data_IF_085263825774
#
_entry.id   IF_085263825774
#
_cell.length_a   1.000
_cell.length_b   1.000
_cell.length_c   1.000
_cell.angle_alpha   90.00
_cell.angle_beta   90.00
_cell.angle_gamma   90.00
#
_symmetry.space_group_name_H-M   'P 1'
#
loop_
_entity.id
_entity.type
_entity.pdbx_description
1 polymer ?
#
# COMPACT_ATOMS: atom_id res chain seq x y z
N UNK A 1 21.11 62.18 23.38
CA UNK A 1 20.53 61.05 21.92
C UNK A 1 20.73 60.09 21.50
N UNK A 2 22.08 59.58 22.39
CA UNK A 2 23.03 58.34 22.09
C UNK A 2 21.42 56.93 22.94
N UNK A 3 20.93 57.43 23.57
CA UNK A 3 19.97 56.43 24.29
C UNK A 3 18.82 55.63 23.37
N UNK A 4 18.42 56.79 22.31
CA UNK A 4 17.36 56.83 21.78
C UNK A 4 17.79 55.88 20.30
N UNK A 5 19.26 55.96 20.43
CA UNK A 5 19.44 55.04 18.99
C UNK A 5 19.68 53.54 19.31
N UNK A 6 20.12 53.43 20.56
CA UNK A 6 20.69 52.39 21.54
C UNK A 6 19.16 51.22 21.51
N UNK A 7 17.66 51.86 21.33
CA UNK A 7 16.58 51.77 21.61
C UNK A 7 16.26 50.84 20.33
N UNK A 8 16.34 52.04 19.33
CA UNK A 8 16.12 51.59 18.13
C UNK A 8 16.97 50.41 18.05
N UNK A 9 17.96 50.65 18.01
CA UNK A 9 18.90 49.78 17.40
C UNK A 9 18.65 47.87 17.76
N UNK A 10 18.09 47.97 19.45
CA UNK A 10 17.77 46.85 19.88
C UNK A 10 16.63 46.54 19.47
N UNK A 11 15.53 47.39 19.40
CA UNK A 11 14.43 47.01 18.48
C UNK A 11 13.91 46.39 16.94
N UNK A 12 15.15 46.95 16.49
CA UNK A 12 15.32 46.46 14.57
C UNK A 12 16.50 44.93 15.03
N UNK A 13 16.94 44.90 15.86
CA UNK A 13 17.77 43.31 16.11
C UNK A 13 16.25 42.28 16.95
N UNK A 14 15.31 42.49 18.05
CA UNK A 14 14.50 41.85 18.11
C UNK A 14 13.56 41.60 16.73
N UNK A 15 12.96 42.45 15.80
CA UNK A 15 11.89 42.07 14.84
C UNK A 15 12.90 41.73 13.68
N UNK A 16 13.94 41.82 13.57
CA UNK A 16 14.94 40.69 12.48
C UNK A 16 15.25 39.23 12.96
N UNK A 17 15.31 38.80 14.54
CA UNK A 17 15.12 37.58 14.89
C UNK A 17 14.31 37.25 15.39
N UNK A 18 12.55 38.07 15.19
CA UNK A 18 11.48 37.22 15.43
C UNK A 18 11.41 37.03 13.57
N UNK A 19 11.71 37.76 12.58
CA UNK A 19 11.01 37.36 11.51
C UNK A 19 12.22 36.23 11.09
N UNK A 20 13.04 35.84 11.54
CA UNK A 20 13.97 34.47 11.12
C UNK A 20 13.63 32.96 11.64
N UNK A 21 12.72 33.60 13.06
CA UNK A 21 12.05 32.63 13.61
C UNK A 21 10.87 32.07 13.39
N UNK A 22 10.30 33.29 12.83
CA UNK A 22 8.81 32.81 11.33
C UNK A 22 9.28 32.05 10.28
N UNK A 23 10.31 32.67 9.78
CA UNK A 23 10.53 32.26 8.49
C UNK A 23 11.30 30.65 8.93
N UNK A 24 12.06 30.30 9.79
CA UNK A 24 12.23 28.85 9.86
C UNK A 24 11.09 28.35 10.63
N UNK A 25 10.28 28.59 11.06
CA UNK A 25 9.38 27.46 10.94
C UNK A 25 8.19 27.54 10.21
N UNK A 26 8.05 28.36 9.59
CA UNK A 26 7.51 28.00 7.82
C UNK A 26 8.09 27.40 7.09
N UNK A 27 9.42 27.35 6.84
CA UNK A 27 10.11 26.21 6.32
C UNK A 27 9.95 25.02 6.82
N UNK A 28 9.80 24.63 8.69
CA UNK A 28 9.77 23.43 9.08
C UNK A 28 8.35 22.93 9.13
N UNK A 29 7.54 23.91 8.56
CA UNK A 29 6.44 23.86 8.08
C UNK A 29 5.79 22.92 6.70
N UNK A 30 6.60 23.54 6.07
CA UNK A 30 6.35 22.67 4.58
C UNK A 30 7.61 21.81 4.55
N UNK A 31 8.35 21.71 5.37
CA UNK A 31 9.44 20.38 5.41
C UNK A 31 8.18 19.54 5.76
N UNK A 32 8.10 19.13 7.08
CA UNK A 32 6.66 18.48 7.23
C UNK A 32 5.52 18.12 6.40
N UNK A 33 5.16 19.04 5.67
CA UNK A 33 4.45 18.48 4.99
C UNK A 33 4.69 18.08 3.22
N UNK A 34 5.78 17.88 3.31
CA UNK A 34 6.69 17.16 2.05
C UNK A 34 7.23 15.99 1.98
N UNK A 35 7.10 15.05 3.18
CA UNK A 35 7.30 13.78 3.36
C UNK A 35 6.28 13.20 3.55
N UNK A 36 5.74 13.01 2.28
CA UNK A 36 4.40 11.74 1.77
C UNK A 36 4.69 10.66 1.65
N UNK A 37 5.53 9.78 2.13
CA UNK A 37 5.74 8.60 2.27
C UNK A 37 7.04 8.38 3.25
N UNK A 38 6.72 7.50 4.12
CA UNK A 38 8.14 6.85 5.13
C UNK A 38 8.81 6.24 4.03
N UNK A 39 9.95 6.79 4.46
CA UNK A 39 11.60 6.34 3.16
C UNK A 39 11.64 4.66 2.66
N UNK A 40 10.45 3.92 3.44
CA UNK A 40 10.79 2.49 3.23
C UNK A 40 9.90 1.87 2.48
N UNK A 41 8.76 2.36 1.94
CA UNK A 41 7.42 2.35 1.67
C UNK A 41 7.89 2.08 -0.03
N UNK A 42 7.29 0.51 -0.53
CA UNK A 42 7.51 0.23 -1.76
C UNK A 42 6.07 0.15 -2.31
N UNK A 43 5.76 1.21 -3.68
CA UNK A 43 4.30 0.67 -4.35
C UNK A 43 4.83 0.56 -5.36
N UNK A 44 4.59 -0.50 -6.24
CA UNK A 44 4.93 -0.70 -7.61
C UNK A 44 3.46 -0.51 -8.41
N UNK A 45 3.86 -0.10 -9.95
CA UNK A 45 2.57 -0.24 -10.49
C UNK A 45 2.98 -1.21 -11.61
N UNK A 46 2.35 -2.08 -12.01
CA UNK A 46 2.44 -3.25 -12.80
C UNK A 46 2.79 -2.94 -13.89
N UNK A 47 3.15 -3.58 -15.07
CA UNK A 47 3.31 -2.96 -15.97
C UNK A 47 3.78 -1.78 -16.70
N UNK A 48 4.16 -0.61 -15.83
CA UNK A 48 4.51 0.20 -16.34
C UNK A 48 5.97 0.37 -16.78
N UNK A 49 6.05 0.93 -17.92
CA UNK A 49 7.34 1.15 -18.45
C UNK A 49 8.40 1.99 -17.68
N UNK A 50 9.69 1.31 -17.27
CA UNK A 50 10.19 2.07 -16.56
C UNK A 50 10.76 3.17 -16.55
N UNK A 51 10.91 4.26 -18.21
CA UNK A 51 10.59 5.70 -18.52
C UNK A 51 9.54 6.77 -17.66
N UNK A 52 8.16 6.04 -17.04
CA UNK A 52 7.71 6.39 -16.69
C UNK A 52 7.17 6.38 -15.00
N UNK A 53 8.44 5.72 -14.50
CA UNK A 53 8.13 5.71 -13.09
C UNK A 53 8.99 6.17 -12.15
N UNK A 54 8.54 6.61 -10.92
CA UNK A 54 8.54 7.46 -9.57
C UNK A 54 7.29 8.54 -10.17
N UNK A 55 6.04 8.56 -10.60
CA UNK A 55 5.62 9.46 -10.61
C UNK A 55 4.42 9.30 -9.52
N UNK A 56 3.83 10.72 -8.71
CA UNK A 56 2.80 10.57 -7.80
C UNK A 56 1.66 10.48 -8.02
N UNK A 57 1.24 9.50 -8.03
CA UNK A 57 -0.80 9.19 -7.88
C UNK A 57 -1.46 10.46 -7.62
N UNK A 58 -2.32 11.09 -8.46
CA UNK A 58 -2.88 11.97 -8.19
C UNK A 58 -4.03 12.36 -6.79
N UNK A 59 -5.00 10.85 -7.31
CA UNK A 59 -5.92 10.75 -6.08
C UNK A 59 -5.59 10.13 -4.96
N UNK A 60 -4.16 9.22 -4.90
CA UNK A 60 -3.81 8.32 -3.66
C UNK A 60 -2.91 9.20 -2.76
N UNK A 61 -2.49 10.35 -4.04
CA UNK A 61 -1.23 10.95 -3.03
C UNK A 61 0.36 9.75 -2.87
N UNK A 62 0.16 8.69 -3.33
CA UNK A 62 1.25 7.50 -3.03
C UNK A 62 2.49 7.90 -4.64
N UNK A 63 3.49 7.78 -4.01
CA UNK A 63 4.72 7.31 -5.62
C UNK A 63 4.61 5.88 -5.91
N UNK A 64 4.42 5.68 -7.22
CA UNK A 64 5.15 4.27 -7.58
C UNK A 64 6.07 4.42 -8.82
N UNK A 65 6.54 3.38 -8.74
CA UNK A 65 7.50 2.72 -9.46
C UNK A 65 7.00 1.74 -10.63
N UNK A 66 8.28 1.55 -11.45
CA UNK A 66 8.08 0.51 -12.34
C UNK A 66 8.34 -0.57 -11.71
N UNK A 67 7.79 -1.91 -12.64
CA UNK A 67 7.48 -3.60 -11.51
C UNK A 67 9.49 -3.88 -12.29
N UNK A 68 9.88 -3.19 -13.65
CA UNK A 68 10.66 -4.31 -13.77
C UNK A 68 11.87 -4.98 -12.78
N UNK A 69 12.35 -3.97 -11.95
CA UNK A 69 13.41 -4.61 -10.93
C UNK A 69 12.87 -5.43 -9.75
N UNK A 70 11.86 -5.86 -9.91
CA UNK A 70 11.05 -6.79 -8.85
C UNK A 70 10.56 -8.32 -9.39
N UNK A 71 10.46 -8.14 -10.77
CA UNK A 71 9.88 -9.35 -11.78
C UNK A 71 10.78 -9.79 -13.11
N UNK A 72 10.73 -10.49 -12.91
CA UNK A 72 11.65 -11.48 -14.74
C UNK A 72 11.08 -12.22 -15.59
N UNK A 73 9.83 -11.98 -15.75
CA UNK A 73 9.00 -12.54 -16.72
C UNK A 73 7.70 -11.86 -16.86
N UNK A 74 6.90 -11.99 -17.35
CA UNK A 74 5.67 -11.96 -18.02
C UNK A 74 5.46 -10.36 -18.77
N UNK A 75 4.25 -10.28 -19.24
CA UNK A 75 3.55 -9.29 -20.04
C UNK A 75 3.45 -7.80 -20.33
N UNK A 76 3.56 -6.77 -20.49
CA UNK A 76 3.28 -5.26 -19.96
C UNK A 76 1.62 -5.24 -20.76
N UNK A 77 0.95 -5.08 -20.22
CA UNK A 77 -0.64 -4.68 -20.67
C UNK A 77 -1.24 -3.25 -20.43
N UNK A 78 -1.69 -1.86 -20.89
CA UNK A 78 -2.74 -1.53 -20.39
C UNK A 78 -4.12 -2.29 -20.41
N UNK A 79 -5.12 -1.36 -19.70
CA UNK A 79 -6.48 -1.56 -19.47
C UNK A 79 -6.90 -0.37 -21.11
N UNK A 80 -8.30 -1.41 -21.54
CA UNK A 80 -8.94 -0.91 -22.15
C UNK A 80 -9.42 0.50 -22.17
N UNK A 81 -9.32 1.85 -23.22
CA UNK A 81 -8.93 2.99 -23.19
C UNK A 81 -10.78 3.27 -22.21
N UNK A 82 -11.88 2.88 -22.63
CA UNK A 82 -12.69 2.89 -22.22
C UNK A 82 -13.23 2.55 -20.33
N UNK A 83 -12.02 1.76 -20.18
CA UNK A 83 -12.24 1.24 -18.86
C UNK A 83 -11.35 2.51 -17.89
N UNK A 84 -10.66 2.88 -18.64
CA UNK A 84 -9.83 4.23 -18.00
C UNK A 84 -10.29 5.26 -17.38
N UNK A 85 -11.92 5.53 -17.14
CA UNK A 85 -12.22 6.64 -16.92
C UNK A 85 -13.01 5.90 -15.61
N UNK A 86 -13.34 4.95 -15.81
CA UNK A 86 -13.40 3.91 -14.45
C UNK A 86 -12.56 3.83 -13.38
N UNK A 87 -11.29 3.52 -13.34
CA UNK A 87 -10.47 3.46 -12.21
C UNK A 87 -10.04 5.00 -11.81
N UNK A 88 -10.39 5.78 -11.59
CA UNK A 88 -9.75 7.08 -11.07
C UNK A 88 -8.02 7.29 -10.76
N UNK A 89 -7.62 6.02 -10.29
CA UNK A 89 -5.88 5.94 -10.20
C UNK A 89 -5.70 5.29 -11.04
N UNK A 90 -4.21 6.43 -11.12
CA UNK A 90 -3.24 6.45 -12.27
C UNK A 90 -2.75 4.77 -12.57
N UNK A 91 -2.45 4.69 -11.22
CA UNK A 91 -1.67 2.82 -10.66
C UNK A 91 -2.41 2.03 -11.38
N UNK A 92 -3.87 1.75 -11.89
CA UNK A 92 -4.61 0.86 -11.77
C UNK A 92 -5.13 0.48 -13.40
N UNK A 93 -4.50 1.24 -14.12
CA UNK A 93 -4.39 1.55 -15.80
C UNK A 93 -3.08 0.43 -16.38
N UNK A 94 -2.32 0.05 -15.65
CA UNK A 94 -1.42 -0.70 -15.86
C UNK A 94 -1.20 -1.91 -15.72
N UNK A 95 -1.07 -3.32 -15.94
CA UNK A 95 -1.04 -4.52 -15.32
C UNK A 95 -0.19 -4.90 -15.97
N UNK A 96 0.70 -6.23 -15.17
CA UNK A 96 1.42 -7.27 -15.93
C UNK A 96 0.72 -8.61 -15.74
N UNK A 97 0.68 -9.54 -17.43
CA UNK A 97 0.19 -11.03 -16.95
C UNK A 97 1.11 -11.53 -17.27
N UNK A 98 0.72 -12.89 -16.69
CA UNK A 98 1.65 -14.22 -16.93
C UNK A 98 1.08 -15.25 -17.76
N UNK A 99 0.75 -15.00 -19.14
CA UNK A 99 0.38 -15.80 -20.13
C UNK A 99 1.04 -17.68 -19.74
N UNK A 100 2.16 -17.23 -19.61
CA UNK A 100 3.39 -18.83 -19.69
C UNK A 100 3.72 -18.78 -18.38
N UNK A 101 4.09 -19.86 -17.54
CA UNK A 101 4.69 -19.94 -15.97
C UNK A 101 4.12 -20.38 -15.23
N UNK A 102 4.24 -21.62 -14.51
CA UNK A 102 3.47 -22.24 -13.51
C UNK A 102 3.36 -21.36 -12.09
N UNK A 103 4.46 -20.48 -11.96
CA UNK A 103 4.55 -19.85 -10.91
C UNK A 103 5.64 -18.43 -11.33
N UNK A 104 5.12 -17.45 -11.08
CA UNK A 104 5.42 -16.12 -11.35
C UNK A 104 5.46 -15.35 -9.85
N UNK A 105 7.18 -15.07 -10.01
CA UNK A 105 6.79 -14.40 -8.37
C UNK A 105 7.58 -12.70 -8.90
N UNK A 106 6.94 -11.98 -7.97
CA UNK A 106 8.09 -10.48 -7.33
C UNK A 106 9.04 -10.85 -6.23
N UNK A 107 10.14 -10.33 -6.55
CA UNK A 107 11.24 -9.90 -5.72
C UNK A 107 11.01 -9.31 -4.59
N UNK A 108 10.35 -9.08 -3.39
CA UNK A 108 10.03 -7.65 -2.94
C UNK A 108 11.47 -7.23 -1.68
N UNK A 109 11.99 -6.40 -1.62
CA UNK A 109 13.29 -6.14 -0.72
C UNK A 109 12.65 -5.90 0.56
N UNK A 110 13.29 -6.70 1.67
CA UNK A 110 12.83 -6.62 2.95
C UNK A 110 13.67 -6.73 4.00
N UNK A 111 13.43 -6.46 5.45
CA UNK A 111 14.57 -6.94 6.16
C UNK A 111 14.13 -7.52 7.45
N UNK A 112 15.01 -8.57 7.38
CA UNK A 112 14.71 -9.83 8.38
C UNK A 112 14.21 -9.26 9.73
N UNK A 113 13.29 -9.80 10.19
CA UNK A 113 12.54 -9.79 11.58
C UNK A 113 11.74 -8.24 11.25
N UNK A 114 11.28 -7.97 9.94
CA UNK A 114 10.73 -6.63 10.30
C UNK A 114 9.10 -7.01 10.14
N UNK A 115 8.15 -6.94 10.68
CA UNK A 115 6.91 -6.89 9.88
C UNK A 115 6.72 -6.22 9.19
N UNK A 116 5.79 -6.92 7.93
CA UNK A 116 4.79 -6.17 6.52
C UNK A 116 3.63 -6.42 6.40
N UNK A 117 3.02 -5.22 5.72
CA UNK A 117 1.70 -5.70 5.42
C UNK A 117 2.17 -5.87 3.36
N UNK A 118 1.78 -6.84 2.57
CA UNK A 118 1.65 -6.80 1.59
C UNK A 118 0.49 -6.51 0.73
N UNK A 119 0.47 -6.08 -0.18
CA UNK A 119 -1.08 -6.04 -0.88
C UNK A 119 -0.76 -6.38 -2.18
N UNK A 120 -1.90 -6.85 -2.53
CA UNK A 120 -1.91 -6.93 -4.43
C UNK A 120 -3.38 -6.43 -4.60
N UNK A 121 -3.08 -5.67 -5.72
CA UNK A 121 -4.50 -5.44 -6.33
C UNK A 121 -4.95 -5.76 -7.84
N UNK A 122 -5.59 -6.12 -8.21
CA UNK A 122 -6.31 -6.73 -9.27
C UNK A 122 -6.94 -6.15 -10.33
N UNK A 123 -6.96 -5.11 -11.31
CA UNK A 123 -7.76 -4.29 -12.08
C UNK A 123 -7.74 -5.52 -14.05
N UNK A 124 -8.52 -6.00 -13.88
CA UNK A 124 -8.46 -6.61 -15.13
C UNK A 124 -8.82 -5.31 -16.60
N UNK A 125 -9.51 -4.69 -16.26
CA UNK A 125 -10.00 -3.55 -17.48
C UNK A 125 -9.80 -4.27 -19.01
N UNK A 126 -9.97 -5.39 -19.47
CA UNK A 126 -10.21 -5.39 -20.29
C UNK A 126 -9.26 -5.66 -21.32
N UNK A 127 -8.07 -5.67 -20.49
CA UNK A 127 -6.60 -5.78 -21.40
C UNK A 127 -6.48 -6.91 -22.35
N UNK A 128 -7.21 -7.83 -22.05
CA UNK A 128 -6.82 -9.07 -23.27
C UNK A 128 -8.46 -9.16 -24.32
N UNK A 129 -8.90 -7.96 -24.57
CA UNK A 129 -10.47 -8.33 -25.47
C UNK A 129 -10.97 -8.94 -24.90
N UNK A 130 -11.22 -9.66 -23.90
CA UNK A 130 -12.53 -10.82 -23.81
C UNK A 130 -13.41 -10.65 -23.40
N UNK A 131 -13.92 -9.16 -23.59
CA UNK A 131 -15.47 -8.51 -23.75
C UNK A 131 -15.75 -8.38 -22.41
N UNK A 132 -16.42 -7.40 -21.68
CA UNK A 132 -16.41 -6.56 -20.56
C UNK A 132 -17.58 -7.59 -19.66
N UNK A 133 -18.41 -8.64 -20.17
CA UNK A 133 -19.12 -9.60 -18.89
C UNK A 133 -18.29 -11.15 -18.45
N UNK A 134 -17.26 -10.96 -18.86
CA UNK A 134 -16.25 -12.73 -18.37
C UNK A 134 -15.35 -12.86 -17.97
N UNK A 135 -14.07 -11.74 -18.09
CA UNK A 135 -12.72 -11.83 -17.68
C UNK A 135 -12.67 -12.27 -16.25
N UNK A 136 -13.52 -12.40 -14.95
CA UNK A 136 -13.65 -12.61 -13.51
C UNK A 136 -14.41 -14.29 -13.93
N UNK A 137 -15.37 -14.65 -14.74
CA UNK A 137 -16.39 -15.78 -14.42
C UNK A 137 -15.36 -16.84 -14.07
N UNK A 138 -14.19 -16.60 -14.91
CA UNK A 138 -13.43 -18.06 -14.94
C UNK A 138 -11.82 -17.60 -14.31
N UNK A 139 -11.49 -16.49 -14.27
CA UNK A 139 -10.31 -15.93 -13.45
C UNK A 139 -9.88 -17.13 -12.10
N UNK A 140 -9.35 -17.80 -12.05
CA UNK A 140 -8.81 -18.16 -10.60
C UNK A 140 -7.40 -18.48 -10.59
N UNK A 141 -6.61 -17.81 -9.56
CA UNK A 141 -5.42 -18.44 -9.62
C UNK A 141 -5.02 -17.86 -7.88
N UNK A 142 -3.55 -18.64 -7.30
CA UNK A 142 -3.52 -18.28 -5.72
C UNK A 142 -2.20 -17.95 -6.02
N UNK A 143 -2.05 -16.75 -4.49
CA UNK A 143 -1.38 -16.06 -4.19
C UNK A 143 -0.17 -16.85 -2.97
N UNK A 144 1.02 -16.60 -3.03
CA UNK A 144 1.70 -17.46 -2.31
C UNK A 144 3.38 -16.22 -1.60
N UNK A 145 3.47 -16.35 -0.37
CA UNK A 145 4.71 -15.73 0.03
C UNK A 145 5.62 -17.21 0.40
N UNK A 146 6.78 -16.97 0.05
CA UNK A 146 7.53 -18.06 -0.42
C UNK A 146 6.42 -19.46 -0.55
N UNK A 147 6.83 -20.03 0.39
CA UNK A 147 5.99 -21.52 0.03
C UNK A 147 4.46 -21.88 0.75
N UNK A 148 3.80 -20.49 0.86
CA UNK A 148 2.59 -20.25 1.96
C UNK A 148 2.03 -20.03 1.55
N UNK A 149 0.72 -20.46 0.64
CA UNK A 149 -0.64 -20.07 -0.03
C UNK A 149 -1.41 -19.15 1.18
N UNK A 150 -1.14 -17.77 1.00
CA UNK A 150 -2.14 -17.12 1.63
C UNK A 150 -3.61 -17.10 0.69
N UNK A 151 -3.99 -16.78 -0.48
CA UNK A 151 -5.30 -16.60 -0.88
C UNK A 151 -5.74 -17.01 -2.21
N UNK A 152 -6.78 -17.17 -2.89
CA UNK A 152 -6.92 -17.10 -3.95
C UNK A 152 -8.00 -16.18 -4.51
N UNK A 153 -7.22 -15.47 -6.22
CA UNK A 153 -7.82 -14.63 -6.37
C UNK A 153 -8.72 -15.04 -7.15
N UNK A 154 -10.11 -14.46 -7.10
CA UNK A 154 -11.62 -14.68 -7.76
C UNK A 154 -12.70 -13.98 -8.12
N UNK A 155 -12.63 -13.02 -7.17
CA UNK A 155 -13.62 -11.97 -7.21
C UNK A 155 -13.56 -10.55 -6.31
N UNK A 156 -12.41 -10.97 -5.51
CA UNK A 156 -12.02 -9.83 -4.65
C UNK A 156 -10.93 -8.77 -5.49
N UNK A 157 -11.00 -7.51 -5.62
CA UNK A 157 -9.68 -6.69 -6.26
C UNK A 157 -8.79 -6.49 -5.61
N UNK A 158 -8.77 -6.77 -3.92
CA UNK A 158 -7.82 -6.89 -3.24
C UNK A 158 -7.06 -7.69 -2.36
N UNK A 159 -6.22 -8.08 -2.16
CA UNK A 159 -5.72 -9.19 -1.14
C UNK A 159 -4.61 -8.85 -0.30
N UNK A 160 -4.34 -8.79 0.69
CA UNK A 160 -3.71 -8.13 2.12
C UNK A 160 -2.99 -9.48 2.37
N UNK A 161 -1.82 -9.70 2.87
CA UNK A 161 -1.07 -10.30 3.98
C UNK A 161 -0.35 -9.57 4.99
N UNK A 162 -0.33 -10.12 6.10
CA UNK A 162 0.72 -9.85 7.07
C UNK A 162 1.93 -10.61 7.62
N UNK A 163 2.80 -10.34 7.34
CA UNK A 163 4.27 -11.66 7.83
C UNK A 163 5.02 -10.78 8.02
N UNK A 164 5.86 -11.54 9.00
CA UNK A 164 7.51 -10.71 9.83
C UNK A 164 8.48 -11.84 7.89
N UNK A 165 9.54 -10.58 7.65
CA UNK A 165 10.14 -11.24 6.56
C UNK A 165 11.33 -11.94 7.47
N UNK A 166 11.59 -13.17 6.77
CA UNK A 166 12.37 -13.95 7.30
C UNK A 166 13.88 -13.60 6.81
N UNK A 167 14.27 -12.98 5.44
CA UNK A 167 15.61 -12.72 4.55
C UNK A 167 15.12 -10.76 4.16
N UNK A 168 16.69 -10.79 3.44
CA UNK A 168 16.51 -9.29 3.35
C UNK A 168 15.46 -9.35 1.52
N UNK A 169 14.81 -10.32 1.54
CA UNK A 169 13.86 -10.26 0.38
C UNK A 169 12.77 -11.47 0.61
N UNK A 170 11.88 -10.94 -0.27
CA UNK A 170 10.29 -12.00 0.29
C UNK A 170 9.66 -12.62 -1.13
N UNK A 171 9.43 -13.49 -1.60
CA UNK A 171 9.00 -13.98 -2.87
C UNK A 171 7.54 -13.53 -2.89
N UNK A 172 6.66 -13.15 -3.32
CA UNK A 172 5.23 -12.77 -3.77
C UNK A 172 5.00 -13.34 -4.67
N UNK A 173 4.55 -14.87 -5.18
CA UNK A 173 4.09 -15.56 -6.26
C UNK A 173 2.39 -15.96 -6.29
N UNK A 174 2.43 -15.66 -7.81
CA UNK A 174 1.09 -15.81 -8.73
C UNK A 174 1.17 -17.06 -9.49
N UNK A 175 0.48 -18.14 -8.63
CA UNK A 175 0.37 -19.74 -9.39
C UNK A 175 -0.72 -19.94 -10.25
N UNK A 176 -0.35 -20.00 -11.65
CA UNK A 176 -1.42 -20.42 -12.46
C UNK A 176 -2.00 -21.52 -11.89
N UNK A 177 -3.54 -21.93 -11.66
CA UNK A 177 -4.23 -23.25 -11.61
C UNK A 177 -4.79 -23.64 -12.87
N UNK A 178 -4.75 -23.04 -13.77
CA UNK A 178 -5.00 -23.62 -15.07
C UNK A 178 -6.55 -22.82 -15.44
N UNK A 179 -7.19 -22.19 -14.73
CA UNK A 179 -7.94 -21.16 -14.43
C UNK A 179 -8.34 -19.71 -15.23
N UNK A 180 -7.64 -19.06 -16.39
CA UNK A 180 -7.26 -18.07 -17.12
C UNK A 180 -5.46 -17.36 -16.54
N UNK A 181 -5.40 -16.18 -17.03
CA UNK A 181 -4.18 -16.01 -17.00
C UNK A 181 -3.98 -15.18 -15.77
N UNK A 182 -3.03 -15.52 -15.22
CA UNK A 182 -2.83 -14.60 -13.61
C UNK A 182 -1.84 -13.26 -13.93
N UNK A 183 -2.27 -11.80 -13.64
CA UNK A 183 -1.95 -11.05 -13.84
C UNK A 183 -1.97 -9.91 -12.37
N UNK A 184 -1.43 -9.00 -12.27
CA UNK A 184 -1.03 -8.15 -11.55
C UNK A 184 -1.40 -6.88 -11.45
N UNK A 185 -2.08 -5.72 -11.00
CA UNK A 185 -2.10 -4.37 -11.36
C UNK A 185 -1.21 -3.55 -10.37
N UNK A 186 -1.23 -3.77 -9.46
CA UNK A 186 -0.43 -3.17 -8.23
C UNK A 186 -0.19 -3.92 -7.15
N UNK A 187 1.79 -3.92 -6.46
CA UNK A 187 1.83 -4.71 -5.41
C UNK A 187 2.74 -3.60 -4.24
N UNK A 188 1.95 -3.95 -3.22
CA UNK A 188 2.63 -2.79 -2.81
C UNK A 188 3.25 -3.49 -0.87
N UNK A 189 3.94 -2.56 -0.74
CA UNK A 189 4.77 -3.37 0.41
C UNK A 189 5.04 -2.25 1.65
N UNK A 190 4.77 -2.40 2.95
CA UNK A 190 4.66 -1.56 4.02
C UNK A 190 5.16 -1.90 5.31
N UNK A 191 6.03 -1.71 5.52
CA UNK A 191 7.01 -2.30 6.74
C UNK A 191 5.83 -1.65 8.01
N UNK A 192 5.33 -2.16 9.23
CA UNK A 192 4.73 -2.14 10.58
C UNK A 192 5.33 -1.89 11.37
N UNK A 193 5.02 -0.92 12.30
CA UNK A 193 5.41 -1.07 13.86
C UNK A 193 4.94 -2.61 14.30
N UNK A 194 5.81 -2.98 15.08
CA UNK A 194 6.47 -4.44 15.64
C UNK A 194 5.02 -4.54 16.60
N UNK A 195 4.77 -3.35 17.21
CA UNK A 195 3.04 -3.62 18.16
C UNK A 195 2.23 -3.91 17.16
N UNK A 196 1.70 -3.47 16.41
CA UNK A 196 0.92 -4.60 15.21
C UNK A 196 1.19 -5.41 14.49
N UNK A 197 -0.11 -5.99 15.03
CA UNK A 197 -0.14 -7.78 14.59
C UNK A 197 0.38 -8.59 15.54
N UNK A 198 0.38 -8.22 16.75
CA UNK A 198 1.37 -9.13 17.52
C UNK A 198 1.73 -10.28 17.79
N UNK A 199 0.59 -11.25 17.02
CA UNK A 199 0.04 -12.78 17.14
C UNK A 199 0.90 -12.99 15.82
N UNK A 200 1.51 -12.16 14.83
CA UNK A 200 1.88 -12.81 13.73
C UNK A 200 3.46 -13.19 13.83
N UNK A 201 4.36 -14.36 13.88
CA UNK A 201 5.21 -14.78 14.14
C UNK A 201 6.09 -14.70 12.86
N UNK A 202 7.34 -15.79 12.34
CA UNK A 202 8.63 -15.65 11.64
C UNK A 202 7.84 -16.68 10.42
N UNK A 203 7.16 -17.14 10.96
CA UNK A 203 6.65 -18.85 10.24
C UNK A 203 5.10 -18.40 9.83
N UNK A 204 4.52 -17.43 10.11
CA UNK A 204 3.32 -17.60 10.28
C UNK A 204 2.85 -16.23 8.56
N UNK A 205 1.54 -16.41 8.43
CA UNK A 205 0.88 -15.00 7.75
C UNK A 205 -0.24 -15.03 8.10
N UNK A 206 -0.69 -13.85 7.96
CA UNK A 206 -2.36 -13.74 8.18
C UNK A 206 -2.72 -13.11 7.10
N UNK A 207 -3.51 -13.12 6.35
CA UNK A 207 -4.74 -13.23 5.52
C UNK A 207 -5.39 -11.80 6.08
N UNK A 208 -6.11 -11.07 5.08
CA UNK A 208 -7.09 -10.21 5.42
C UNK A 208 -8.34 -10.90 4.66
N UNK A 209 -9.08 -10.87 6.40
CA UNK A 209 -10.82 -11.39 5.41
C UNK A 209 -11.64 -10.05 5.76
N UNK A 210 -11.43 -8.96 7.22
CA UNK A 210 -12.06 -8.08 6.82
C UNK A 210 -11.38 -6.61 7.56
N UNK A 211 -11.99 -5.44 7.30
CA UNK A 211 -11.54 -4.43 7.88
C UNK A 211 -12.38 -3.20 7.77
N UNK A 212 -12.72 -3.21 8.81
CA UNK A 212 -14.01 -1.90 8.92
C UNK A 212 -13.96 -0.70 9.78
N UNK A 213 -14.15 0.68 9.64
CA UNK A 213 -14.25 1.24 10.61
C UNK A 213 -15.39 1.57 11.53
N UNK A 214 -15.57 1.33 12.82
CA UNK A 214 -16.64 1.55 13.79
C UNK A 214 -16.37 3.01 14.35
N UNK A 215 -17.33 3.42 13.50
CA UNK A 215 -18.09 5.09 13.76
C UNK A 215 -19.05 5.60 12.62
N UNK A 216 -19.61 6.44 12.96
CA UNK A 216 -20.70 7.25 12.26
C UNK A 216 -20.87 6.96 10.08
N UNK A 217 -19.61 6.71 10.24
CA UNK A 217 -19.57 6.86 8.44
C UNK A 217 -19.73 5.46 7.78
N UNK A 218 -19.70 4.07 8.24
CA UNK A 218 -19.51 2.95 7.78
C UNK A 218 -18.68 3.02 6.31
N UNK A 219 -17.80 4.16 6.61
CA UNK A 219 -16.75 3.94 5.16
C UNK A 219 -15.57 2.44 5.29
N UNK A 220 -15.84 1.87 4.62
CA UNK A 220 -14.63 0.65 4.15
C UNK A 220 -13.63 1.19 4.01
N UNK A 221 -12.43 0.90 4.91
CA UNK A 221 -10.86 1.50 4.92
C UNK A 221 -10.67 0.92 3.64
N UNK A 222 -10.54 0.97 2.29
CA UNK A 222 -9.93 0.64 1.45
C UNK A 222 -8.58 0.19 1.34
N UNK A 223 -7.79 1.44 1.84
CA UNK A 223 -6.56 1.64 2.30
C UNK A 223 -5.97 1.53 3.28
N UNK A 224 -4.97 0.78 4.45
CA UNK A 224 -4.26 2.38 5.27
C UNK A 224 -4.15 3.35 4.89
N UNK A 225 -4.75 4.35 5.04
CA UNK A 225 -4.43 5.83 5.15
C UNK A 225 -2.82 5.87 5.71
N UNK A 226 -2.04 6.99 4.74
CA UNK A 226 -0.82 7.29 5.93
C UNK A 226 -1.24 8.17 6.72
N UNK A 227 -2.30 8.90 7.17
CA UNK A 227 -2.22 9.43 7.65
C UNK A 227 -2.93 8.99 8.71
N UNK A 228 -3.15 7.42 9.32
CA UNK A 228 -3.75 6.77 10.19
C UNK A 228 -2.29 6.50 11.16
N UNK A 229 -1.21 6.48 10.14
CA UNK A 229 0.04 6.42 10.92
C UNK A 229 1.20 6.77 12.06
N UNK A 230 0.57 8.64 11.63
CA UNK A 230 0.83 9.51 12.91
C UNK A 230 -0.04 10.01 13.79
N UNK A 231 -1.51 9.49 13.85
CA UNK A 231 -2.49 9.34 15.16
C UNK A 231 -2.83 8.26 15.15
N UNK A 232 -2.57 7.03 15.06
CA UNK A 232 -3.02 5.68 15.12
C UNK A 232 -2.17 5.15 16.38
N UNK A 233 -0.85 5.69 17.12
CA UNK A 233 -0.42 5.77 17.93
C UNK A 233 -0.74 6.59 19.65
N UNK A 234 -1.74 7.11 19.54
CA UNK A 234 -2.55 7.69 20.39
C UNK A 234 -3.94 7.36 20.96
N UNK A 235 -4.01 6.56 19.90
CA UNK A 235 -5.71 5.98 20.29
C UNK A 235 -6.23 4.37 20.60
N UNK A 236 -4.92 3.54 20.22
CA UNK A 236 -4.39 2.51 20.66
C UNK A 236 -4.52 1.94 21.96
N UNK A 237 -4.30 2.56 22.56
CA UNK A 237 -5.16 2.77 24.39
C UNK A 237 -6.38 2.80 24.79
N UNK A 238 -6.80 3.58 23.90
CA UNK A 238 -8.24 4.49 24.44
C UNK A 238 -9.40 3.24 24.61
N UNK A 239 -9.27 2.40 23.20
CA UNK A 239 -10.08 1.51 22.27
C UNK A 239 -10.67 1.14 22.98
N UNK A 240 -9.85 -0.36 23.64
CA UNK A 240 -9.63 -1.58 24.38
C UNK A 240 -10.93 -1.30 25.87
N UNK A 241 -11.39 -0.25 26.13
CA UNK A 241 -12.60 -0.48 27.07
C UNK A 241 -13.93 -0.31 26.52
N UNK A 242 -14.30 -0.23 25.16
CA UNK A 242 -15.45 -0.16 24.52
C UNK A 242 -15.72 -1.73 23.89
N UNK A 243 -15.33 -2.72 24.15
CA UNK A 243 -15.46 -3.99 23.05
C UNK A 243 -16.77 -4.81 23.12
N UNK A 244 -17.46 -4.19 23.49
CA UNK A 244 -19.17 -5.56 23.46
C UNK A 244 -19.67 -5.43 22.35
N UNK A 245 -19.71 -5.14 21.39
CA UNK A 245 -20.53 -5.57 19.62
C UNK A 245 -19.92 -5.73 18.24
N UNK A 246 -18.81 -6.89 18.59
CA UNK A 246 -18.56 -7.59 17.16
C UNK A 246 -19.62 -8.95 17.41
N UNK A 247 -21.00 -9.08 16.83
CA UNK A 247 -21.53 -10.04 16.70
C UNK A 247 -20.78 -11.44 16.40
N UNK A 248 -20.17 -12.31 17.16
CA UNK A 248 -19.02 -13.41 16.99
C UNK A 248 -20.26 -14.51 15.97
N UNK A 249 -21.36 -14.33 15.88
CA UNK A 249 -22.04 -15.46 15.22
C UNK A 249 -22.25 -16.06 13.83
N UNK A 250 -21.35 -15.38 13.14
CA UNK A 250 -20.97 -16.08 11.72
C UNK A 250 -19.19 -16.29 11.22
N UNK A 251 -18.55 -16.57 12.43
CA UNK A 251 -17.27 -17.21 12.06
C UNK A 251 -17.36 -18.77 11.69
N UNK A 252 -16.79 -19.53 10.24
CA UNK A 252 -16.90 -20.36 10.22
C UNK A 252 -15.69 -20.77 11.02
N UNK A 253 -15.50 -21.67 12.26
CA UNK A 253 -14.44 -22.43 13.07
C UNK A 253 -13.76 -23.29 11.49
N UNK A 254 -12.95 -22.96 11.06
CA UNK A 254 -12.15 -24.00 10.12
C UNK A 254 -10.43 -24.16 11.52
N UNK A 255 -11.19 -25.38 12.12
CA UNK A 255 -10.20 -25.85 12.81
C UNK A 255 -10.01 -27.44 12.05
N UNK A 256 -8.33 -27.70 12.44
CA UNK A 256 -7.90 -28.71 11.41
C UNK A 256 -7.70 -28.84 9.81
#
# INVERSE_FOLDING_TARGET
MAMRWFQAFSKLLSSIALILVLFAAFVLSIVLHAAAQPADFLSIDCGLEANYSGYKDANTGIVYVSDEPYVDSGENHRIAADQESRWGDTNLRTLRSFPSGVRNCYTLPTRAGTRYLVRLSFVHGNYDGGGGGGGWSTLSFDLYLGVDRWATVDKDYAHEAVFVAWASWAPVCLINTGSGTPFVSVVELRPLDGALYPSVMANQSMARYVRCSIGDNNKFITRFSEAVDCLGQLLAEAAFQKLKSCSWDKLPQTGR
#
